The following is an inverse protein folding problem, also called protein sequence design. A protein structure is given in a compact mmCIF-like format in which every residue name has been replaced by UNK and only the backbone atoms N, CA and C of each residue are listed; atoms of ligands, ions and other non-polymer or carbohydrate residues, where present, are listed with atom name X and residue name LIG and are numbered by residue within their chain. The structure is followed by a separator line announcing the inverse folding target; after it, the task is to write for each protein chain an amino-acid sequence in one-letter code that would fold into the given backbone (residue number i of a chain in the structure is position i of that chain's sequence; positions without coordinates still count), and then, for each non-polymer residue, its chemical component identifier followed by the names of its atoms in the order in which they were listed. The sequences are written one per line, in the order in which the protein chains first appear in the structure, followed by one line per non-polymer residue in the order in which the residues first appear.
data_IF_300476725780
#
_entry.id   IF_300476725780
#
_cell.length_a   1.000
_cell.length_b   1.000
_cell.length_c   1.000
_cell.angle_alpha   90.00
_cell.angle_beta   90.00
_cell.angle_gamma   90.00
#
_symmetry.space_group_name_H-M   'P 1'
#
loop_
_entity.id
_entity.type
_entity.pdbx_description
1 polymer ?
#
# COMPACT_ATOMS: atom_id res chain seq x y z
N UNK A 1 -0.25 -17.88 17.18
CA UNK A 1 -1.90 -17.78 17.36
C UNK A 1 -2.45 -17.21 19.11
N UNK A 2 -1.04 -16.97 19.88
CA UNK A 2 -0.88 -16.59 21.68
C UNK A 2 -2.29 -15.69 22.32
N UNK A 3 -2.87 -14.71 20.80
CA UNK A 3 -3.31 -13.39 20.98
C UNK A 3 -4.66 -13.30 22.22
N UNK A 4 -5.46 -14.03 21.25
CA UNK A 4 -6.78 -14.03 21.25
C UNK A 4 -7.74 -15.45 21.97
N UNK A 5 -7.27 -16.35 21.98
CA UNK A 5 -7.80 -17.38 22.69
C UNK A 5 -7.46 -17.22 24.32
N UNK A 6 -6.00 -16.64 24.29
CA UNK A 6 -5.55 -16.31 25.76
C UNK A 6 -6.45 -14.97 26.29
N UNK A 7 -7.63 -14.48 25.38
CA UNK A 7 -8.18 -12.96 26.26
C UNK A 7 -9.74 -14.00 26.40
N UNK A 8 -9.92 -15.30 25.93
CA UNK A 8 -11.24 -15.99 26.36
C UNK A 8 -12.36 -15.21 25.16
N UNK A 9 -11.72 -15.25 23.87
CA UNK A 9 -12.64 -14.77 22.62
C UNK A 9 -13.35 -16.23 22.14
N UNK A 10 -14.59 -16.30 22.24
CA UNK A 10 -15.31 -17.94 21.46
C UNK A 10 -14.28 -17.79 20.24
N UNK A 11 -13.88 -19.23 19.38
CA UNK A 11 -13.27 -19.50 18.24
C UNK A 11 -13.84 -19.07 17.52
N UNK A 12 -15.08 -19.33 17.34
CA UNK A 12 -15.99 -18.88 16.53
C UNK A 12 -16.47 -17.51 15.96
N UNK A 13 -15.99 -16.70 16.83
CA UNK A 13 -15.79 -15.27 16.42
C UNK A 13 -14.69 -14.57 15.76
N UNK A 14 -13.34 -15.35 16.25
CA UNK A 14 -12.25 -15.64 15.22
C UNK A 14 -12.48 -16.31 13.97
N UNK A 15 -13.28 -17.08 13.43
CA UNK A 15 -13.68 -17.49 12.22
C UNK A 15 -14.64 -16.73 11.78
N UNK A 16 -15.79 -16.16 12.29
CA UNK A 16 -16.68 -15.24 11.48
C UNK A 16 -16.43 -13.94 11.34
N UNK A 17 -15.56 -13.49 12.06
CA UNK A 17 -15.53 -12.29 12.24
C UNK A 17 -13.54 -11.53 12.03
N UNK A 18 -13.14 -12.15 12.56
CA UNK A 18 -11.23 -11.97 12.41
C UNK A 18 -10.69 -12.27 11.46
N UNK A 19 -11.82 -13.58 10.60
CA UNK A 19 -10.65 -14.06 9.16
C UNK A 19 -11.38 -12.91 7.95
N UNK A 20 -12.54 -12.08 8.25
CA UNK A 20 -12.81 -11.37 7.70
C UNK A 20 -12.01 -10.11 7.67
N UNK A 21 -11.79 -9.85 8.93
CA UNK A 21 -11.15 -8.06 9.17
C UNK A 21 -9.66 -8.37 9.08
N UNK A 22 -9.16 -10.01 9.24
CA UNK A 22 -7.29 -10.04 8.78
C UNK A 22 -7.45 -9.77 7.37
N UNK A 23 -8.17 -10.91 6.58
CA UNK A 23 -7.95 -10.44 5.25
C UNK A 23 -8.11 -9.06 4.66
N UNK A 24 -8.99 -8.73 5.27
CA UNK A 24 -9.30 -7.06 4.38
C UNK A 24 -8.10 -6.08 4.98
N UNK A 25 -7.41 -6.55 6.22
CA UNK A 25 -6.31 -5.22 6.49
C UNK A 25 -4.98 -5.90 6.05
N UNK A 26 -4.75 -7.02 5.76
CA UNK A 26 -3.20 -7.76 5.48
C UNK A 26 -3.60 -8.97 4.29
N UNK A 27 -4.54 -9.22 3.91
CA UNK A 27 -4.76 -10.42 2.60
C UNK A 27 -4.17 -11.85 3.50
N UNK A 28 -3.74 -11.73 4.31
CA UNK A 28 -3.81 -13.10 5.33
C UNK A 28 -4.78 -13.42 6.13
N UNK A 29 -4.92 -15.11 6.80
CA UNK A 29 -5.68 -15.17 7.52
C UNK A 29 -5.26 -14.76 8.85
N UNK A 30 -5.88 -14.99 10.55
CA UNK A 30 -5.86 -14.81 11.75
C UNK A 30 -4.75 -15.01 12.30
N UNK A 31 -4.04 -16.24 11.96
CA UNK A 31 -3.20 -17.15 12.52
C UNK A 31 -1.96 -16.71 12.05
N UNK A 32 -1.88 -16.05 11.01
CA UNK A 32 -0.83 -15.21 10.10
C UNK A 32 -0.70 -13.99 10.94
N UNK A 33 -1.61 -13.44 11.05
CA UNK A 33 -1.21 -12.05 11.27
C UNK A 33 -1.55 -11.40 12.99
N UNK A 34 -0.12 -9.83 12.89
CA UNK A 34 -0.06 -10.01 14.33
C UNK A 34 -1.23 -9.53 14.91
N UNK A 35 -1.84 -9.89 15.91
CA UNK A 35 -2.67 -9.12 16.63
C UNK A 35 -2.71 -7.70 16.92
N UNK A 36 -1.30 -6.85 16.89
CA UNK A 36 -1.64 -5.94 16.98
C UNK A 36 -1.72 -4.27 15.95
N UNK A 37 -1.90 -5.54 14.43
CA UNK A 37 -2.24 -5.19 13.80
C UNK A 37 -4.42 -4.93 13.34
N UNK A 38 -4.77 -5.94 14.20
CA UNK A 38 -6.01 -5.54 14.75
C UNK A 38 -6.27 -4.80 15.70
N UNK A 39 -5.66 -4.92 16.11
CA UNK A 39 -5.72 -3.61 17.76
C UNK A 39 -6.03 -2.27 17.10
N UNK A 40 -5.03 -2.22 16.17
CA UNK A 40 -4.66 -0.63 15.42
C UNK A 40 -6.34 -0.36 14.39
N UNK A 41 -6.64 -1.65 14.18
CA UNK A 41 -7.82 -1.12 13.09
C UNK A 41 -9.53 -0.73 14.47
N UNK A 42 -9.14 -1.48 15.34
CA UNK A 42 -10.14 -1.21 16.56
C UNK A 42 -10.00 -0.04 17.12
N UNK A 43 -8.72 0.55 17.06
CA UNK A 43 -9.05 1.76 17.67
C UNK A 43 -9.74 2.77 16.97
N UNK A 44 -9.53 2.54 15.47
CA UNK A 44 -10.34 3.64 14.56
C UNK A 44 -12.24 3.55 15.28
N UNK A 45 -12.54 2.40 15.52
CA UNK A 45 -13.77 2.64 16.11
C UNK A 45 -13.99 3.34 17.35
N UNK A 46 -13.11 3.15 17.94
CA UNK A 46 -12.98 4.28 19.42
C UNK A 46 -12.53 5.40 20.06
N UNK A 47 -11.61 5.67 18.68
CA UNK A 47 -11.24 7.58 18.93
C UNK A 47 -11.87 8.47 18.18
N UNK A 48 -12.58 7.84 17.12
CA UNK A 48 -13.31 8.96 16.65
C UNK A 48 -14.50 8.53 15.83
N UNK A 49 -15.28 9.11 16.20
CA UNK A 49 -17.11 8.69 15.81
C UNK A 49 -17.25 8.62 14.52
N UNK A 50 -16.57 9.02 13.49
CA UNK A 50 -17.02 8.88 12.25
C UNK A 50 -15.35 7.71 11.65
N UNK A 51 -14.37 7.27 12.62
CA UNK A 51 -13.24 6.46 12.26
C UNK A 51 -13.26 5.35 11.25
N UNK A 52 -14.55 4.72 11.51
CA UNK A 52 -14.58 3.59 10.48
C UNK A 52 -15.52 3.61 9.52
N UNK A 53 -15.91 4.97 9.26
CA UNK A 53 -16.87 5.60 7.75
C UNK A 53 -15.60 4.85 6.77
N UNK A 54 -16.43 4.45 6.03
CA UNK A 54 -15.27 4.25 4.38
C UNK A 54 -15.88 5.09 3.68
N UNK A 55 -15.26 5.31 2.66
CA UNK A 55 -15.78 6.08 1.64
C UNK A 55 -14.89 5.15 0.34
N UNK A 56 -15.17 5.72 -1.06
CA UNK A 56 -14.62 5.37 -2.40
C UNK A 56 -14.25 6.55 -3.08
N UNK A 57 -12.86 6.61 -3.36
CA UNK A 57 -12.22 7.48 -4.86
C UNK A 57 -13.39 7.65 -5.83
N UNK A 58 -13.91 8.73 -6.61
CA UNK A 58 -15.01 8.99 -7.39
C UNK A 58 -14.71 8.76 -9.12
N UNK A 59 -13.28 7.96 -8.66
CA UNK A 59 -12.91 7.35 -10.19
C UNK A 59 -11.41 6.60 -9.38
N UNK A 60 -10.73 7.08 -11.34
CA UNK A 60 -9.44 6.13 -11.20
C UNK A 60 -8.33 6.83 -10.17
N UNK A 61 -8.12 5.97 -9.49
CA UNK A 61 -6.35 6.84 -8.11
C UNK A 61 -5.59 7.97 -8.98
N UNK A 62 -4.99 7.54 -10.72
CA UNK A 62 -3.79 8.08 -11.12
C UNK A 62 -4.51 9.60 -11.40
N UNK A 63 -5.43 9.70 -12.19
CA UNK A 63 -6.20 11.36 -12.60
C UNK A 63 -6.80 11.91 -11.38
N UNK A 64 -7.55 11.21 -10.05
CA UNK A 64 -8.67 11.92 -9.34
C UNK A 64 -7.70 12.08 -8.10
N UNK A 65 -6.33 11.61 -7.64
CA UNK A 65 -5.47 11.46 -6.65
C UNK A 65 -3.91 11.90 -7.18
N UNK A 66 -3.49 11.35 -7.63
CA UNK A 66 -2.11 11.28 -8.19
C UNK A 66 -1.71 12.58 -8.57
N UNK A 67 -2.39 13.13 -10.08
CA UNK A 67 -2.61 14.26 -11.10
C UNK A 67 -2.41 15.27 -10.12
N UNK A 68 -3.42 15.75 -9.27
CA UNK A 68 -3.39 16.97 -8.02
C UNK A 68 -2.14 16.76 -7.22
N UNK A 69 -1.23 15.88 -6.92
CA UNK A 69 -0.40 15.89 -6.30
C UNK A 69 0.78 16.16 -7.56
N UNK A 70 0.45 15.24 -8.80
CA UNK A 70 2.15 15.99 -9.79
C UNK A 70 1.48 17.67 -10.07
N UNK A 71 0.53 17.90 -10.53
CA UNK A 71 0.29 19.51 -10.23
C UNK A 71 1.23 20.10 -9.48
N UNK A 72 0.46 20.26 -7.97
CA UNK A 72 0.92 20.63 -7.32
C UNK A 72 2.66 21.08 -6.82
N UNK A 73 3.42 19.38 -7.05
CA UNK A 73 4.83 19.78 -6.90
C UNK A 73 5.56 20.34 -8.35
N UNK A 74 4.72 20.54 -9.47
CA UNK A 74 5.43 21.16 -10.43
C UNK A 74 4.86 22.22 -10.40
N UNK A 75 3.87 23.21 -9.97
CA UNK A 75 3.72 24.36 -9.63
C UNK A 75 4.68 24.97 -8.76
N UNK A 76 5.30 24.31 -7.54
CA UNK A 76 5.99 24.53 -7.30
C UNK A 76 7.81 24.45 -7.72
N UNK A 77 8.11 24.08 -8.83
CA UNK A 77 9.37 23.54 -9.20
C UNK A 77 10.14 22.45 -9.50
N UNK A 78 8.99 21.64 -8.93
CA UNK A 78 9.72 20.16 -8.69
C UNK A 78 8.99 19.54 -10.30
N UNK A 79 10.04 18.48 -10.21
CA UNK A 79 10.10 17.83 -11.79
C UNK A 79 9.25 16.29 -11.53
N UNK A 80 8.21 16.06 -12.31
CA UNK A 80 7.83 14.36 -11.66
C UNK A 80 8.17 13.85 -13.18
N UNK A 81 9.17 12.59 -13.21
CA UNK A 81 9.50 11.98 -14.50
C UNK A 81 9.03 10.36 -14.61
N UNK A 82 8.22 9.87 -15.33
CA UNK A 82 7.83 8.56 -15.75
C UNK A 82 8.46 7.80 -16.31
N UNK A 83 8.81 6.41 -16.79
CA UNK A 83 9.97 5.82 -17.41
C UNK A 83 11.01 5.68 -16.93
N UNK A 84 11.48 6.52 -15.62
CA UNK A 84 12.61 6.47 -15.31
C UNK A 84 13.53 5.57 -13.90
N UNK A 85 12.98 4.60 -14.18
CA UNK A 85 13.55 3.36 -13.65
C UNK A 85 15.01 3.42 -12.88
N UNK A 86 15.20 3.58 -11.80
CA UNK A 86 16.44 3.46 -11.05
C UNK A 86 16.96 1.79 -11.03
N UNK A 87 18.35 1.65 -11.60
CA UNK A 87 18.73 0.24 -12.04
C UNK A 87 19.97 0.17 -10.92
N UNK A 88 20.52 1.05 -10.65
CA UNK A 88 21.38 1.34 -9.81
C UNK A 88 22.32 2.26 -8.55
N UNK A 89 22.27 2.04 -7.44
CA UNK A 89 22.60 3.45 -6.29
C UNK A 89 23.82 2.73 -6.30
N UNK A 90 24.96 4.20 -7.34
CA UNK A 90 26.17 4.03 -7.39
C UNK A 90 26.88 4.95 -5.68
N UNK A 91 27.95 4.71 -5.76
CA UNK A 91 28.56 4.90 -4.25
C UNK A 91 29.90 5.70 -5.03
N UNK A 92 30.19 6.67 -3.47
CA UNK A 92 31.49 7.27 -3.40
C UNK A 92 32.68 6.15 -2.92
N UNK A 93 33.85 6.96 -2.84
CA UNK A 93 34.51 6.11 -2.12
C UNK A 93 34.38 6.06 -0.08
N UNK A 94 33.66 6.80 -0.03
CA UNK A 94 33.63 6.70 1.25
C UNK A 94 32.25 6.35 1.64
N UNK A 95 31.17 5.47 0.83
CA UNK A 95 30.03 4.74 0.79
C UNK A 95 28.57 5.86 0.93
N UNK A 96 29.05 7.21 0.86
CA UNK A 96 27.89 7.91 0.49
C UNK A 96 27.37 7.86 -0.92
N UNK A 97 26.31 8.55 -0.84
CA UNK A 97 25.82 8.23 -3.12
C UNK A 97 26.29 8.97 -3.56
N UNK A 98 26.61 8.78 -4.83
CA UNK A 98 27.24 9.57 -5.44
C UNK A 98 25.78 9.93 -6.77
N UNK A 99 25.04 8.80 -7.35
CA UNK A 99 24.35 9.19 -8.14
C UNK A 99 22.79 8.24 -8.27
N UNK A 100 21.84 8.36 -8.49
CA UNK A 100 21.17 7.21 -9.12
C UNK A 100 21.25 6.94 -10.61
N UNK A 101 21.91 5.82 -11.11
CA UNK A 101 21.62 5.25 -12.22
C UNK A 101 20.70 4.38 -12.82
N UNK A 102 19.79 5.43 -13.55
CA UNK A 102 18.85 4.67 -14.30
C UNK A 102 18.81 3.99 -15.66
N UNK A 103 18.09 2.76 -16.12
CA UNK A 103 17.69 1.91 -16.85
C UNK A 103 18.84 2.52 -18.37
N UNK A 104 18.23 3.57 -18.83
CA UNK A 104 18.63 3.90 -19.97
C UNK A 104 20.18 4.61 -19.87
N UNK A 105 20.82 4.66 -18.57
CA UNK A 105 22.45 4.91 -18.40
C UNK A 105 22.17 6.20 -17.92
N UNK A 106 20.75 7.00 -17.99
CA UNK A 106 21.08 8.62 -17.19
C UNK A 106 21.60 8.64 -15.75
N UNK A 107 22.29 9.34 -15.76
CA UNK A 107 22.86 9.90 -13.95
C UNK A 107 22.02 10.94 -13.38
N UNK A 108 21.50 10.63 -12.55
CA UNK A 108 20.70 11.62 -11.45
C UNK A 108 21.76 11.82 -10.33
N UNK A 109 22.06 12.86 -10.20
CA UNK A 109 22.62 13.55 -9.09
C UNK A 109 21.17 14.44 -8.44
N UNK A 110 21.89 14.94 -6.99
CA UNK A 110 21.14 15.67 -6.15
C UNK A 110 21.75 16.14 -4.41
N UNK A 111 21.23 17.02 -3.70
CA UNK A 111 21.92 16.81 -2.73
C UNK A 111 21.31 16.07 -1.48
N UNK A 112 20.32 15.17 -2.17
CA UNK A 112 19.60 14.30 -1.26
C UNK A 112 18.55 13.47 -1.68
N UNK A 113 18.98 12.07 -1.16
CA UNK A 113 17.91 11.10 -2.36
C UNK A 113 17.46 9.93 -0.68
N UNK A 114 16.22 10.05 -1.66
CA UNK A 114 15.09 9.32 -0.77
C UNK A 114 14.49 8.20 -2.20
N UNK A 115 14.66 6.64 -1.50
CA UNK A 115 14.59 6.06 -2.34
C UNK A 115 12.83 5.40 -1.31
N UNK A 116 11.62 5.41 -2.34
CA UNK A 116 10.45 5.30 -1.58
C UNK A 116 9.73 4.14 -2.76
N UNK A 117 10.42 3.20 -2.76
CA UNK A 117 10.14 2.04 -3.46
C UNK A 117 9.59 0.55 -2.75
N UNK A 118 8.86 -0.20 -3.12
CA UNK A 118 8.25 -1.24 -2.21
C UNK A 118 10.03 -1.90 -1.69
N UNK A 119 9.61 -2.63 -0.38
CA UNK A 119 11.28 -2.93 0.30
C UNK A 119 11.40 -4.18 -0.22
N UNK A 120 10.89 -5.31 -1.28
CA UNK A 120 10.99 -6.28 -2.10
C UNK A 120 12.74 -5.36 -3.13
N UNK A 121 11.71 -4.48 -3.87
CA UNK A 121 12.93 -3.68 -4.66
C UNK A 121 14.20 -2.79 -4.20
N UNK A 122 13.66 -2.26 -2.86
CA UNK A 122 15.07 -1.73 -2.58
C UNK A 122 16.02 -2.83 -2.15
N UNK A 123 15.76 -3.80 -1.47
CA UNK A 123 16.55 -4.75 -1.26
C UNK A 123 17.46 -5.66 -2.67
N UNK A 124 16.79 -5.56 -3.35
CA UNK A 124 17.52 -5.65 -4.88
C UNK A 124 18.97 -4.73 -5.10
N UNK A 125 18.74 -3.63 -5.13
CA UNK A 125 19.56 -2.31 -5.32
C UNK A 125 20.01 -2.03 -3.55
N UNK A 126 20.12 -2.38 -2.96
CA UNK A 126 21.13 -2.14 -1.74
C UNK A 126 22.45 -2.59 -2.17
N UNK A 127 23.29 -1.77 -1.97
CA UNK A 127 24.99 -1.69 -2.03
C UNK A 127 24.79 -3.04 -1.69
N UNK A 128 26.41 -3.89 -2.16
CA UNK A 128 27.20 -4.61 -1.23
C UNK A 128 27.56 -4.32 -0.05
N UNK A 129 28.60 -3.13 0.37
CA UNK A 129 28.89 -2.13 0.99
C UNK A 129 27.77 -1.71 2.23
N UNK A 130 26.72 -1.78 2.14
CA UNK A 130 25.87 -1.65 3.03
C UNK A 130 25.04 -2.83 3.92
N UNK A 131 25.11 -4.32 2.90
CA UNK A 131 24.39 -5.28 3.18
C UNK A 131 24.55 -5.72 4.63
N UNK A 132 25.49 -5.45 4.86
CA UNK A 132 26.18 -6.20 6.81
C UNK A 132 25.71 -4.93 7.60
N UNK A 133 25.28 -3.72 7.29
CA UNK A 133 25.12 -2.64 8.28
C UNK A 133 23.11 -3.28 8.75
N UNK A 134 23.12 -3.18 10.18
CA UNK A 134 21.94 -3.58 10.91
C UNK A 134 20.85 -2.90 10.58
N UNK A 135 20.68 -2.08 10.09
CA UNK A 135 19.72 -1.27 9.15
C UNK A 135 19.36 -2.30 7.88
N UNK A 136 19.98 -2.38 7.16
CA UNK A 136 19.39 -2.95 6.03
C UNK A 136 19.07 -4.24 6.04
N UNK A 137 20.11 -5.00 6.78
CA UNK A 137 20.27 -6.66 7.14
C UNK A 137 18.64 -6.71 7.34
N UNK A 138 18.15 -6.00 9.01
CA UNK A 138 16.82 -6.16 8.75
C UNK A 138 15.79 -6.23 8.30
N UNK A 139 16.00 -5.66 6.92
CA UNK A 139 14.78 -5.44 5.84
C UNK A 139 14.75 -6.60 5.44
N UNK A 140 15.73 -7.90 5.22
CA UNK A 140 15.60 -9.34 5.02
C UNK A 140 14.25 -10.07 5.26
N UNK A 141 13.43 -9.49 6.82
CA UNK A 141 12.63 -10.33 7.40
C UNK A 141 10.98 -9.87 6.70
N UNK A 142 11.48 -8.95 6.11
CA UNK A 142 9.87 -7.91 5.21
C UNK A 142 10.23 -8.67 3.74
N UNK A 143 8.99 -9.18 3.61
CA UNK A 143 8.30 -9.63 2.30
C UNK A 143 7.32 -9.70 2.32
N UNK A 144 6.84 -8.69 0.75
CA UNK A 144 5.56 -9.00 0.39
C UNK A 144 4.65 -10.30 0.19
N UNK A 145 3.27 -9.90 0.57
CA UNK A 145 2.10 -10.66 0.83
C UNK A 145 1.53 -10.93 -0.72
N UNK A 146 1.24 -12.14 -1.67
CA UNK A 146 0.73 -12.02 -2.41
C UNK A 146 -0.56 -11.73 -2.49
N UNK A 147 -1.91 -10.53 -3.43
CA UNK A 147 -2.83 -10.52 -3.32
C UNK A 147 -3.14 -10.53 -5.08
N UNK A 148 -4.83 -10.85 -5.62
CA UNK A 148 -5.06 -10.50 -6.71
C UNK A 148 -6.33 -9.72 -6.48
N UNK A 149 -6.21 -9.00 -6.95
CA UNK A 149 -7.79 -7.86 -7.24
C UNK A 149 -8.35 -8.31 -9.02
N UNK A 150 -9.45 -9.00 -8.50
CA UNK A 150 -10.21 -9.00 -9.97
C UNK A 150 -11.73 -8.11 -10.38
N UNK A 151 -11.85 -7.87 -11.44
CA UNK A 151 -12.74 -7.09 -12.19
C UNK A 151 -13.21 -8.23 -12.65
N UNK A 152 -14.74 -7.79 -12.66
CA UNK A 152 -16.11 -8.63 -13.55
C UNK A 152 -16.57 -8.01 -13.94
N UNK A 153 -17.18 -7.58 -15.56
CA UNK A 153 -18.38 -6.81 -15.57
C UNK A 153 -19.19 -8.12 -16.47
N UNK A 154 -20.34 -7.81 -16.24
CA UNK A 154 -21.58 -8.20 -16.18
C UNK A 154 -22.27 -7.86 -17.57
N UNK A 155 -23.08 -9.04 -18.46
CA UNK A 155 -24.40 -8.51 -18.97
C UNK A 155 -25.35 -7.57 -18.79
N UNK A 156 -25.40 -8.02 -17.68
CA UNK A 156 -26.98 -6.68 -16.83
C UNK A 156 -26.47 -6.28 -15.37
N UNK A 157 -27.17 -5.26 -14.90
CA UNK A 157 -27.29 -4.73 -13.80
C UNK A 157 -27.75 -5.87 -12.72
N UNK A 158 -26.87 -6.14 -11.74
CA UNK A 158 -27.28 -7.20 -10.95
C UNK A 158 -28.65 -6.50 -9.81
N UNK A 159 -29.77 -6.61 -9.27
CA UNK A 159 -30.18 -6.23 -8.36
C UNK A 159 -30.44 -6.01 -7.00
N UNK A 160 -29.39 -7.41 -6.30
CA UNK A 160 -29.20 -7.15 -5.25
C UNK A 160 -27.86 -6.85 -4.89
N UNK A 161 -27.32 -5.21 -5.36
CA UNK A 161 -26.14 -4.66 -4.71
C UNK A 161 -26.30 -3.65 -4.17
N UNK A 162 -25.04 -3.59 -3.63
CA UNK A 162 -24.99 -2.34 -2.30
C UNK A 162 -23.96 -1.11 -2.81
N UNK A 163 -24.55 0.30 -2.61
CA UNK A 163 -23.57 1.44 -2.69
C UNK A 163 -22.26 1.31 -1.09
N UNK A 164 -21.82 0.11 -1.15
CA UNK A 164 -21.08 0.19 -0.08
C UNK A 164 -19.97 -0.91 -0.24
N UNK A 165 -18.88 -1.26 0.31
CA UNK A 165 -17.79 -2.02 0.65
C UNK A 165 -18.77 -3.97 1.69
N UNK A 166 -18.41 -4.81 0.57
CA UNK A 166 -19.28 -5.92 1.31
C UNK A 166 -18.09 -6.79 1.41
N UNK A 167 -18.12 -7.73 2.65
CA UNK A 167 -16.94 -8.58 3.27
C UNK A 167 -17.78 -9.89 2.58
N UNK A 168 -17.10 -10.69 2.03
CA UNK A 168 -17.81 -12.19 1.16
C UNK A 168 -17.92 -12.95 2.43
N UNK A 169 -16.55 -12.97 3.72
CA UNK A 169 -16.44 -13.91 4.62
C UNK A 169 -15.85 -15.71 3.30
N UNK A 170 -15.56 -14.91 2.42
CA UNK A 170 -15.14 -16.72 1.61
C UNK A 170 -13.76 -16.91 2.04
N UNK A 171 -13.29 -18.35 1.94
CA UNK A 171 -12.17 -19.12 1.89
C UNK A 171 -11.12 -18.31 1.37
N UNK A 172 -11.98 -17.45 -0.17
CA UNK A 172 -10.97 -17.39 -1.10
C UNK A 172 -10.67 -15.73 -1.36
N UNK A 173 -12.00 -15.18 -1.54
CA UNK A 173 -12.22 -13.73 -1.41
C UNK A 173 -12.20 -13.16 -0.08
N UNK A 174 -12.08 -11.89 -0.53
CA UNK A 174 -12.05 -11.18 1.20
C UNK A 174 -13.30 -9.72 0.91
N UNK A 175 -12.63 -9.08 0.59
CA UNK A 175 -13.65 -7.75 0.49
C UNK A 175 -13.84 -7.64 -0.97
N UNK A 176 -15.68 -7.18 -1.36
CA UNK A 176 -16.02 -6.51 -2.71
C UNK A 176 -16.57 -5.43 -3.19
N UNK A 177 -16.61 -4.58 -3.73
CA UNK A 177 -17.99 -3.71 -4.47
C UNK A 177 -18.59 -4.15 -5.37
N UNK A 178 -19.38 -3.68 -5.61
CA UNK A 178 -20.48 -3.26 -7.41
C UNK A 178 -19.80 -1.89 -7.49
N UNK A 179 -18.48 -1.21 -8.38
CA UNK A 179 -17.83 0.26 -8.06
C UNK A 179 -18.79 0.81 -9.87
N UNK A 180 -20.02 0.32 -10.61
CA UNK A 180 -20.29 0.12 -11.36
C UNK A 180 -21.71 1.46 -10.14
N UNK A 181 -21.86 0.96 -9.12
CA UNK A 181 -22.56 1.66 -8.10
C UNK A 181 -21.80 2.63 -7.20
N UNK A 182 -21.05 1.97 -6.54
CA UNK A 182 -19.86 3.04 -5.66
C UNK A 182 -18.87 3.54 -5.85
N UNK A 183 -18.51 3.50 -7.17
CA UNK A 183 -17.55 4.76 -7.88
C UNK A 183 -18.36 5.65 -9.01
N UNK A 184 -18.25 6.98 -9.09
CA UNK A 184 -18.98 7.85 -9.72
C UNK A 184 -18.30 7.59 -10.86
N UNK A 185 -17.29 7.70 -10.92
CA UNK A 185 -16.37 7.55 -12.44
C UNK A 185 -16.81 6.10 -13.56
N UNK A 186 -17.29 5.02 -12.57
CA UNK A 186 -17.11 3.98 -13.38
C UNK A 186 -18.79 3.60 -13.39
N UNK A 187 -19.90 4.16 -13.14
CA UNK A 187 -21.37 4.28 -12.60
C UNK A 187 -21.99 3.91 -13.92
N UNK A 188 -22.30 2.95 -14.00
CA UNK A 188 -23.27 2.03 -14.94
C UNK A 188 -24.64 1.52 -14.53
N UNK A 189 -25.76 2.06 -15.26
CA UNK A 189 -27.29 1.81 -15.13
C UNK A 189 -27.71 0.83 -15.64
N UNK A 190 -27.02 0.10 -16.28
CA UNK A 190 -27.20 -1.14 -17.49
C UNK A 190 -26.67 -2.63 -16.84
N UNK A 191 -25.39 -1.78 -16.62
CA UNK A 191 -24.65 -3.11 -16.27
C UNK A 191 -23.45 -2.91 -14.79
N UNK A 192 -23.25 -4.14 -14.54
CA UNK A 192 -22.36 -4.02 -13.01
C UNK A 192 -21.17 -4.60 -13.32
N UNK A 193 -20.44 -4.53 -12.45
CA UNK A 193 -18.89 -4.14 -12.32
C UNK A 193 -18.59 -4.13 -10.81
N UNK A 194 -18.23 -5.51 -11.22
CA UNK A 194 -17.61 -6.47 -9.38
C UNK A 194 -16.41 -6.27 -9.46
N UNK A 195 -15.84 -5.35 -8.22
CA UNK A 195 -14.16 -5.65 -8.19
C UNK A 195 -13.99 -6.26 -6.72
N UNK A 196 -13.16 -7.20 -6.86
CA UNK A 196 -13.36 -8.20 -5.70
C UNK A 196 -11.94 -8.41 -5.77
N UNK A 197 -11.57 -8.44 -3.78
CA UNK A 197 -9.87 -8.78 -3.38
C UNK A 197 -9.58 -9.99 -3.20
N UNK A 198 -8.82 -11.37 -4.00
CA UNK A 198 -8.91 -12.45 -3.84
C UNK A 198 -7.79 -12.50 -2.93
N UNK A 199 -8.21 -13.23 -1.77
CA UNK A 199 -6.66 -12.86 -0.69
C UNK A 199 -7.71 -14.47 0.53
N UNK A 200 -6.28 -15.67 0.57
CA UNK A 200 -5.24 -15.48 0.61
C UNK A 200 -4.76 -15.81 -0.99
N UNK A 201 -3.95 -15.37 -1.43
CA UNK A 201 -3.30 -15.59 -2.80
C UNK A 201 -1.90 -16.77 -3.19
N UNK A 202 -1.20 -16.64 -2.04
CA UNK A 202 0.22 -16.99 -2.31
C UNK A 202 0.13 -18.45 -3.72
N UNK A 203 -1.26 -19.42 -3.40
CA UNK A 203 -1.30 -20.67 -4.10
C UNK A 203 -2.14 -20.42 -5.51
N UNK A 204 -2.58 -18.92 -5.84
CA UNK A 204 -2.63 -18.80 -6.47
C UNK A 204 -2.12 -17.89 -7.65
N UNK A 205 -1.36 -17.15 -6.92
CA UNK A 205 -0.39 -16.00 -8.07
C UNK A 205 0.29 -16.43 -9.00
N UNK A 206 0.76 -17.83 -9.05
CA UNK A 206 1.34 -18.49 -10.28
C UNK A 206 0.42 -19.18 -11.41
N UNK A 207 -1.38 -18.51 -10.99
CA UNK A 207 -2.21 -19.61 -11.95
C UNK A 207 -3.08 -19.21 -13.00
N UNK A 208 -3.21 -19.25 -14.01
CA UNK A 208 -3.98 -18.24 -15.18
C UNK A 208 -5.20 -17.29 -14.59
N UNK A 209 -4.88 -17.05 -15.50
CA UNK A 209 -6.44 -15.77 -15.30
C UNK A 209 -7.64 -16.31 -15.34
N UNK A 210 -7.78 -17.32 -16.38
CA UNK A 210 -9.50 -18.32 -16.47
C UNK A 210 -9.00 -19.03 -15.08
N UNK A 211 -8.56 -19.69 -14.50
CA UNK A 211 -8.70 -20.55 -13.35
C UNK A 211 -8.82 -19.39 -11.81
N UNK A 212 -8.13 -18.38 -11.46
CA UNK A 212 -8.70 -17.30 -10.92
C UNK A 212 -9.74 -16.87 -11.24
N UNK A 213 -10.95 -16.70 -12.46
CA UNK A 213 -12.34 -16.38 -13.00
C UNK A 213 -13.36 -16.97 -12.35
N UNK A 214 -12.67 -18.94 -13.01
CA UNK A 214 -13.56 -19.50 -12.68
C UNK A 214 -13.91 -19.77 -10.82
N UNK A 215 -12.40 -19.56 -9.96
CA UNK A 215 -12.62 -20.00 -9.08
C UNK A 215 -13.75 -18.32 -8.02
N UNK A 216 -13.59 -17.64 -8.73
CA UNK A 216 -14.18 -16.59 -8.53
C UNK A 216 -15.74 -16.46 -8.64
N UNK A 217 -15.88 -17.11 -9.77
CA UNK A 217 -17.40 -17.13 -9.95
C UNK A 217 -17.97 -18.66 -9.52
N UNK A 218 -17.31 -19.00 -9.13
CA UNK A 218 -17.55 -20.23 -7.80
C UNK A 218 -18.39 -19.22 -6.84
N UNK A 219 -17.42 -18.80 -6.04
CA UNK A 219 -17.77 -18.04 -4.79
C UNK A 219 -18.87 -16.96 -4.83
N UNK A 220 -18.61 -16.64 -6.13
CA UNK A 220 -19.75 -15.23 -6.48
C UNK A 220 -21.05 -16.17 -6.71
N UNK A 221 -21.61 -17.48 -7.16
CA UNK A 221 -22.81 -18.10 -7.34
C UNK A 221 -22.76 -18.42 -5.81
N UNK A 222 -22.17 -18.70 -4.91
CA UNK A 222 -22.64 -18.68 -3.21
C UNK A 222 -23.31 -17.43 -2.90
N UNK A 223 -22.68 -15.81 -3.13
CA UNK A 223 -22.95 -14.54 -3.07
C UNK A 223 -24.02 -14.32 -3.50
N UNK A 224 -24.21 -14.40 -4.66
CA UNK A 224 -25.51 -14.20 -5.70
C UNK A 224 -26.26 -15.13 -6.03
N UNK A 225 -26.57 -15.94 -5.43
CA UNK A 225 -27.60 -17.63 -5.81
C UNK A 225 -27.94 -17.21 -6.98
N UNK A 226 -29.54 -16.20 -7.11
CA UNK A 226 -30.47 -16.23 -7.81
C UNK A 226 -29.29 -15.14 -9.72
N UNK A 227 -28.42 -15.02 -9.43
CA UNK A 227 -28.26 -13.65 -10.51
C UNK A 227 -26.86 -14.25 -11.43
N UNK A 228 -25.70 -14.94 -10.77
CA UNK A 228 -24.96 -15.56 -11.04
C UNK A 228 -24.62 -17.08 -10.95
N UNK A 229 -24.19 -17.46 -12.12
CA UNK A 229 -23.88 -19.23 -12.06
C UNK A 229 -22.93 -19.25 -13.04
N UNK A 230 -21.80 -20.22 -11.90
CA UNK A 230 -19.97 -20.23 -12.74
C UNK A 230 -20.23 -20.15 -14.13
N UNK A 231 -21.24 -21.33 -14.61
CA UNK A 231 -21.55 -21.75 -15.52
C UNK A 231 -22.28 -20.83 -16.67
N UNK A 232 -22.16 -19.18 -16.26
CA UNK A 232 -22.93 -18.58 -17.03
C UNK A 232 -24.51 -18.56 -17.85
N UNK A 233 -25.23 -19.36 -16.80
CA UNK A 233 -26.58 -19.55 -16.85
C UNK A 233 -27.63 -18.41 -16.75
N UNK A 234 -26.91 -17.83 -16.12
CA UNK A 234 -27.58 -16.56 -15.27
C UNK A 234 -27.09 -15.45 -16.32
N UNK A 235 -26.22 -14.41 -15.14
CA UNK A 235 -25.29 -13.11 -15.41
C UNK A 235 -24.55 -13.93 -16.28
N UNK A 236 -23.97 -12.75 -17.51
CA UNK A 236 -22.86 -13.58 -18.31
C UNK A 236 -21.54 -12.45 -18.21
N UNK A 237 -20.48 -13.26 -18.20
CA UNK A 237 -19.32 -12.10 -18.12
C UNK A 237 -19.10 -11.41 -19.38
N UNK A 238 -19.12 -10.23 -19.53
CA UNK A 238 -18.55 -9.30 -21.09
C UNK A 238 -17.18 -9.71 -21.16
N UNK A 239 -16.45 -9.08 -19.61
CA UNK A 239 -15.03 -9.16 -19.85
C UNK A 239 -14.52 -9.10 -18.31
N UNK A 240 -13.49 -9.29 -18.10
CA UNK A 240 -12.55 -9.45 -16.86
C UNK A 240 -11.32 -8.97 -16.65
N UNK A 241 -10.46 -8.49 -15.91
CA UNK A 241 -9.33 -8.07 -15.36
C UNK A 241 -8.95 -8.46 -14.04
N UNK A 242 -8.00 -9.12 -14.63
CA UNK A 242 -6.68 -9.64 -12.81
C UNK A 242 -5.78 -9.14 -13.10
N UNK A 243 -5.76 -8.29 -12.16
CA UNK A 243 -4.22 -7.86 -11.39
C UNK A 243 -3.60 -8.80 -10.41
N UNK A 244 -2.54 -9.44 -10.77
CA UNK A 244 -1.70 -9.89 -9.94
C UNK A 244 -0.46 -9.22 -9.26
N UNK A 245 -0.20 -9.15 -8.04
CA UNK A 245 0.79 -8.32 -7.30
C UNK A 245 1.09 -9.49 -6.29
N UNK A 246 2.50 -9.99 -6.66
CA UNK A 246 2.91 -11.15 -6.11
C UNK A 246 3.93 -10.53 -4.59
N UNK A 247 4.20 -9.18 -4.87
CA UNK A 247 4.41 -8.75 -3.37
C UNK A 247 4.11 -7.53 -2.96
N UNK A 248 3.07 -7.14 -2.29
CA UNK A 248 1.90 -5.98 -1.70
C UNK A 248 2.58 -5.59 -0.58
N UNK A 249 2.00 -5.84 0.25
CA UNK A 249 2.24 -5.49 1.59
C UNK A 249 2.62 -6.16 2.45
N UNK A 250 3.56 -6.15 3.35
CA UNK A 250 4.39 -6.70 4.54
C UNK A 250 4.02 -7.59 5.49
N UNK A 251 4.21 -8.86 5.70
CA UNK A 251 3.83 -9.87 6.70
C UNK A 251 4.08 -8.88 8.11
N UNK A 252 3.07 -8.94 8.77
CA UNK A 252 3.47 -7.73 9.83
C UNK A 252 3.78 -8.75 11.10
N UNK A 253 4.20 -9.84 10.96
CA UNK A 253 5.15 -11.02 12.12
C UNK A 253 6.50 -10.72 11.82
N UNK A 254 6.82 -10.32 10.93
CA UNK A 254 8.40 -9.36 10.84
C UNK A 254 9.12 -8.88 10.96
N UNK A 255 8.37 -7.94 11.57
CA UNK A 255 8.75 -6.55 12.28
C UNK A 255 8.77 -6.58 13.39
N UNK A 256 10.42 -6.50 14.21
CA UNK A 256 11.43 -6.54 14.80
C UNK A 256 10.53 -5.50 15.41
N UNK A 257 10.68 -4.80 16.69
CA UNK A 257 10.52 -3.24 17.91
C UNK A 257 10.65 -2.58 17.46
N UNK A 258 11.94 -2.43 16.41
CA UNK A 258 13.14 -1.36 16.86
C UNK A 258 14.13 -1.18 15.02
N UNK A 259 13.22 -1.74 14.12
CA UNK A 259 13.50 -0.93 12.88
C UNK A 259 13.49 0.51 12.76
N UNK A 260 13.47 1.40 13.99
CA UNK A 260 14.20 2.86 13.11
C UNK A 260 15.07 2.81 12.98
N UNK A 261 15.54 3.79 12.01
CA UNK A 261 16.54 4.55 11.09
C UNK A 261 16.64 4.79 12.42
N UNK A 262 18.04 4.70 12.74
CA UNK A 262 18.99 5.51 14.14
C UNK A 262 19.15 6.64 13.09
N UNK A 263 19.08 8.00 13.58
CA UNK A 263 19.55 9.15 12.96
C UNK A 263 20.98 9.21 13.76
N UNK A 264 21.89 8.23 13.31
CA UNK A 264 23.25 8.17 13.91
C UNK A 264 24.32 7.97 12.99
N UNK A 265 23.63 7.38 11.31
CA UNK A 265 24.89 7.11 10.80
C UNK A 265 24.30 8.13 9.43
N UNK A 266 25.91 9.21 9.39
CA UNK A 266 25.59 10.29 8.13
C UNK A 266 25.53 9.31 6.95
N UNK A 267 24.51 8.64 6.52
CA UNK A 267 24.15 8.88 5.28
C UNK A 267 23.19 9.41 4.60
N UNK A 268 23.10 10.11 3.17
CA UNK A 268 22.77 10.72 2.39
C UNK A 268 21.59 10.24 2.14
N UNK A 269 21.21 8.72 2.11
CA UNK A 269 20.26 7.81 1.74
C UNK A 269 19.05 8.09 2.72
N UNK A 270 18.00 8.76 2.87
CA UNK A 270 16.91 7.82 3.50
C UNK A 270 16.13 7.16 2.67
N UNK A 271 15.86 6.37 2.95
CA UNK A 271 15.06 4.57 2.77
C UNK A 271 14.06 5.30 3.50
N UNK A 272 12.52 5.06 2.99
CA UNK A 272 11.67 5.21 3.25
C UNK A 272 10.89 4.15 2.81
N UNK A 273 10.65 2.54 2.93
CA UNK A 273 10.19 1.87 2.56
C UNK A 273 8.33 2.40 2.71
N UNK A 274 7.88 2.61 2.17
CA UNK A 274 6.00 3.07 2.55
C UNK A 274 5.44 2.16 2.71
N UNK A 275 5.84 0.73 3.24
CA UNK A 275 4.70 0.32 4.15
C UNK A 275 5.74 -0.14 5.60
N UNK A 276 6.70 -0.08 5.82
CA UNK A 276 7.31 0.01 7.24
C UNK A 276 7.99 0.92 7.94
N UNK A 277 6.94 1.88 7.96
CA UNK A 277 7.28 2.93 9.47
C UNK A 277 6.08 2.98 10.13
N UNK A 278 5.99 2.73 11.11
CA UNK A 278 5.57 2.67 12.23
C UNK A 278 4.80 3.89 12.78
N UNK A 279 4.27 4.76 12.04
CA UNK A 279 3.01 5.40 12.47
C UNK A 279 2.22 4.12 13.21
N UNK A 280 1.37 5.09 13.74
CA UNK A 280 0.19 4.11 15.11
C UNK A 280 -0.85 4.01 13.96
N UNK A 281 -0.71 3.68 12.84
CA UNK A 281 -1.80 2.98 11.85
C UNK A 281 -1.46 2.36 10.44
N UNK A 282 -2.21 1.24 10.31
CA UNK A 282 -2.02 0.23 9.85
C UNK A 282 -1.24 0.34 8.12
N UNK A 283 -0.89 -0.51 6.92
CA UNK A 283 -0.21 -0.23 6.16
C UNK A 283 -1.19 0.15 4.93
N UNK A 284 -2.00 1.60 4.78
CA UNK A 284 -3.01 1.84 4.35
C UNK A 284 -2.82 3.37 3.85
N UNK A 285 -3.55 3.82 2.57
CA UNK A 285 -3.26 4.90 1.89
C UNK A 285 -3.24 6.38 2.84
N UNK A 286 -4.05 6.32 3.82
CA UNK A 286 -3.86 7.46 5.18
C UNK A 286 -1.97 7.55 5.47
N UNK A 287 -1.24 6.44 6.24
CA UNK A 287 -0.09 6.71 6.91
C UNK A 287 1.08 6.70 5.37
N UNK A 288 0.95 6.62 3.98
CA UNK A 288 1.78 6.99 3.09
C UNK A 288 1.88 8.39 3.29
N UNK A 289 0.41 9.30 2.74
CA UNK A 289 0.48 10.97 3.10
C UNK A 289 1.29 11.48 4.19
N UNK A 290 1.10 10.85 5.04
CA UNK A 290 2.06 11.03 6.68
C UNK A 290 3.36 11.12 6.51
N UNK A 291 4.41 9.97 5.65
CA UNK A 291 5.30 9.68 5.66
C UNK A 291 6.32 10.32 4.71
N UNK A 292 5.51 11.04 4.02
CA UNK A 292 6.40 11.62 3.25
C UNK A 292 6.59 12.97 3.79
N UNK A 293 4.96 13.68 4.74
CA UNK A 293 5.59 14.63 5.50
C UNK A 293 6.55 14.55 6.74
N UNK A 294 6.68 13.62 6.99
CA UNK A 294 8.10 12.96 7.84
C UNK A 294 9.00 13.20 7.46
N UNK A 295 9.21 12.58 6.29
CA UNK A 295 10.72 12.30 5.68
C UNK A 295 11.21 14.10 4.77
N UNK A 296 9.93 14.65 4.47
CA UNK A 296 10.22 16.10 4.15
C UNK A 296 10.63 17.20 5.36
N UNK A 297 10.15 17.02 6.67
CA UNK A 297 10.38 17.51 7.88
C UNK A 297 11.63 16.96 8.29
N UNK A 298 12.22 16.09 8.15
CA UNK A 298 13.55 14.98 8.30
C UNK A 298 14.67 16.43 7.60
N UNK A 299 14.48 16.44 6.81
CA UNK A 299 15.46 17.06 5.47
C UNK A 299 15.46 18.52 6.50
N UNK A 300 13.96 19.24 6.76
CA UNK A 300 14.55 20.12 6.67
C UNK A 300 14.95 20.74 8.24
N UNK A 301 15.10 19.89 9.11
CA UNK A 301 15.63 19.46 10.27
C UNK A 301 17.01 19.32 10.26
N UNK A 302 17.88 19.00 8.83
CA UNK A 302 18.99 18.53 9.37
C UNK A 302 19.53 20.36 8.58
N UNK A 303 18.99 20.75 7.77
CA UNK A 303 19.02 21.83 6.95
C UNK A 303 19.13 22.88 8.54
N UNK A 304 18.51 22.93 9.22
CA UNK A 304 17.94 23.86 10.14
C UNK A 304 19.60 23.41 11.40
N UNK A 305 20.02 22.44 11.52
CA UNK A 305 20.45 22.26 12.75
C UNK A 305 21.95 23.15 12.56
N UNK A 306 22.59 23.95 11.61
CA UNK A 306 23.06 24.74 11.30
C UNK A 306 22.88 25.98 11.96
N UNK A 307 21.95 25.82 12.84
CA UNK A 307 21.17 27.58 13.36
C UNK A 307 20.62 26.98 14.79
N UNK A 308 20.63 26.54 15.89
CA UNK A 308 20.77 26.50 16.92
C UNK A 308 19.16 26.08 17.55
N UNK A 309 18.49 25.08 18.09
CA UNK A 309 17.87 24.60 18.71
C UNK A 309 16.14 25.09 18.72
N UNK A 310 15.15 25.01 18.38
CA UNK A 310 13.66 24.91 18.34
C UNK A 310 13.25 23.46 18.34
N UNK A 311 13.27 22.67 19.33
CA UNK A 311 12.60 21.39 19.79
C UNK A 311 11.11 21.84 20.30
N UNK A 312 10.59 22.50 21.26
CA UNK A 312 9.46 22.79 21.73
C UNK A 312 8.62 23.10 20.78
N UNK A 313 8.30 23.74 19.02
CA UNK A 313 7.10 24.31 19.23
C UNK A 313 6.63 23.65 17.57
N UNK A 314 6.95 22.46 17.36
CA UNK A 314 6.46 22.25 16.18
C UNK A 314 5.41 20.75 16.03
N UNK A 315 4.93 20.53 17.61
CA UNK A 315 4.15 19.97 17.48
C UNK A 315 2.15 20.64 17.44
N UNK A 316 2.73 21.77 17.01
CA UNK A 316 1.27 22.56 16.83
C UNK A 316 0.82 23.45 15.30
N UNK A 317 2.29 23.39 15.00
CA UNK A 317 1.98 24.25 13.48
C UNK A 317 1.71 23.92 12.65
N UNK A 318 0.19 23.88 11.74
CA UNK A 318 -0.48 23.71 10.88
C UNK A 318 0.40 24.76 9.73
N UNK A 319 0.76 23.78 8.17
CA UNK A 319 0.69 24.77 7.30
C UNK A 319 2.32 25.50 6.76
N UNK A 320 3.17 24.77 6.41
CA UNK A 320 4.37 25.14 5.61
C UNK A 320 5.21 24.56 5.17
N UNK A 321 4.79 24.73 3.72
CA UNK A 321 5.84 23.90 2.70
C UNK A 321 6.78 25.00 2.43
N UNK A 322 7.99 24.62 2.31
CA UNK A 322 9.19 25.35 1.75
C UNK A 322 9.51 25.23 0.06
N UNK A 323 10.03 25.88 -0.55
CA UNK A 323 9.93 26.16 -2.13
C UNK A 323 11.66 25.22 -2.22
N UNK A 324 11.49 23.91 -2.49
CA UNK A 324 12.64 22.93 -2.88
C UNK A 324 12.09 22.45 -4.57
N UNK A 325 12.94 22.26 -5.11
CA UNK A 325 13.04 21.19 -6.39
C UNK A 325 13.04 20.10 -6.20
N UNK A 326 11.75 19.52 -6.04
CA UNK A 326 11.51 17.88 -6.26
C UNK A 326 11.58 17.33 -7.15
N UNK A 327 12.72 16.15 -7.75
CA UNK A 327 12.40 15.44 -8.83
C UNK A 327 12.37 13.94 -8.62
N UNK A 328 11.00 13.32 -8.88
CA UNK A 328 10.74 12.21 -8.65
C UNK A 328 10.80 11.28 -10.10
N UNK A 329 11.57 9.91 -9.89
CA UNK A 329 12.04 8.58 -10.28
C UNK A 329 11.26 7.90 -10.02
N UNK A 330 10.03 7.12 -10.07
CA UNK A 330 8.96 6.29 -10.53
C UNK A 330 9.21 5.49 -8.76
N UNK A 331 8.71 6.00 -8.01
CA UNK A 331 9.03 5.11 -6.55
C UNK A 331 10.13 5.91 -5.64
N UNK A 332 10.61 7.42 -6.12
CA UNK A 332 11.91 7.63 -5.31
C UNK A 332 12.17 9.14 -5.72
N UNK A 333 12.97 9.74 -4.94
CA UNK A 333 12.73 11.42 -5.05
C UNK A 333 14.24 11.51 -4.99
N UNK A 334 14.72 12.83 -5.79
CA UNK A 334 15.90 13.15 -5.25
C UNK A 334 15.58 15.06 -5.00
N UNK A 335 16.16 15.60 -3.82
CA UNK A 335 16.00 16.91 -3.86
C UNK A 335 17.22 18.04 -4.45
N UNK A 336 16.60 19.38 -4.53
CA UNK A 336 17.70 20.20 -5.26
C UNK A 336 16.54 21.24 -4.85
N UNK A 337 18.06 22.64 -4.92
CA UNK A 337 17.39 24.01 -4.58
C UNK A 337 16.95 24.77 -5.74
#
# INVERSE_FOLDING_TARGET
MDGKAAQGVPDRVNDEVFIAMSKALNFINPDELSMQCILIALNRFLQEKHGSKMAFLDGNPPERLCMPIVNHIQSLGGEVRLNSRIQKIELNPDGTVKHFALTDGTQITGDAYVFAAPVDIFKLLVPQEWREISYFKRLDKLVGVPVINVHIWFDRKLKNTYDHLLFSRSSLLSVYADMSLACKEYYDPNRSMLELVFAPAEEWIGRSDTEIIEATMLELAKLFPDEIAADQSKAKILKYHVVKTPRSGHFPNTLPDKVMANKRGGFDVLFFSYMVYYTSWLAVTGPFTRLSRTANLADLCNDHRSKGSIWPAITQSRNTWLPWRVRFCQGSFVLSP
#
